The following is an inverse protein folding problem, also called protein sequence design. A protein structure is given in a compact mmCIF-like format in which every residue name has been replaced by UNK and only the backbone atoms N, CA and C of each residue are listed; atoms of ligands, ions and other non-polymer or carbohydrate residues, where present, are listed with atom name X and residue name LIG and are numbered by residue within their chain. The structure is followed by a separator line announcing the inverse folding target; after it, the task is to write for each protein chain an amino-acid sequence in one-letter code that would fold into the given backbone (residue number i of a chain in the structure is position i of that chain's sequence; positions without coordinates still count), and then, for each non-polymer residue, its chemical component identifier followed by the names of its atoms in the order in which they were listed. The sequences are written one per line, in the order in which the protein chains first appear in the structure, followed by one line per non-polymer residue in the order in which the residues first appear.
data_IF_474547153220
#
_entry.id   IF_474547153220
#
_cell.length_a   1.000
_cell.length_b   1.000
_cell.length_c   1.000
_cell.angle_alpha   90.00
_cell.angle_beta   90.00
_cell.angle_gamma   90.00
#
_symmetry.space_group_name_H-M   'P 1'
#
loop_
_entity.id
_entity.type
_entity.pdbx_description
1 polymer ?
#
# COMPACT_ATOMS: atom_id res chain seq x y z
N UNK A 1 0.29 21.27 17.97
CA UNK A 1 -0.59 20.57 17.90
C UNK A 1 -0.20 19.39 16.97
N UNK A 2 -0.22 18.03 17.58
CA UNK A 2 0.54 17.41 16.77
C UNK A 2 -0.18 16.57 15.64
N UNK A 3 0.59 15.91 14.70
CA UNK A 3 0.09 15.60 13.55
C UNK A 3 -1.02 14.76 13.30
N UNK A 4 -1.36 14.06 14.42
CA UNK A 4 -2.17 12.96 14.54
C UNK A 4 -3.34 13.90 14.86
N UNK A 5 -3.11 14.81 15.84
CA UNK A 5 -4.67 15.26 16.16
C UNK A 5 -5.32 16.37 15.07
N UNK A 6 -4.21 16.49 14.01
CA UNK A 6 -5.00 17.20 12.56
C UNK A 6 -5.77 16.19 12.12
N UNK A 7 -5.12 14.88 12.00
CA UNK A 7 -6.04 14.30 10.60
C UNK A 7 -6.72 13.17 11.37
N UNK A 8 -7.07 13.11 12.91
CA UNK A 8 -8.44 12.62 13.63
C UNK A 8 -9.44 13.75 13.60
N UNK A 9 -9.06 14.86 13.75
CA UNK A 9 -9.99 15.42 13.70
C UNK A 9 -10.54 15.84 12.42
N UNK A 10 -9.90 15.96 11.34
CA UNK A 10 -10.54 15.84 9.56
C UNK A 10 -11.18 14.20 9.34
N UNK A 11 -10.55 13.38 9.89
CA UNK A 11 -11.46 12.14 9.30
C UNK A 11 -12.88 11.98 10.18
N UNK A 12 -13.01 13.21 11.87
CA UNK A 12 -14.14 13.01 12.33
C UNK A 12 -15.16 13.92 11.23
N UNK A 13 -14.27 14.98 11.13
CA UNK A 13 -15.30 16.22 10.60
C UNK A 13 -15.95 15.23 9.23
N UNK A 14 -15.35 14.38 8.24
CA UNK A 14 -15.70 14.11 7.24
C UNK A 14 -16.91 12.26 7.79
N UNK A 15 -16.53 11.64 8.74
CA UNK A 15 -17.82 10.72 9.04
C UNK A 15 -18.83 11.41 10.05
N UNK A 16 -18.18 12.68 10.23
CA UNK A 16 -20.21 13.31 11.04
C UNK A 16 -20.75 14.13 9.79
N UNK A 17 -20.39 13.81 8.39
CA UNK A 17 -20.85 14.86 7.39
C UNK A 17 -21.56 13.72 6.81
N UNK A 18 -20.85 12.02 6.63
CA UNK A 18 -21.24 11.26 5.94
C UNK A 18 -22.64 10.64 7.34
N UNK A 19 -22.42 10.34 8.06
CA UNK A 19 -23.66 9.92 8.88
C UNK A 19 -24.85 11.15 9.10
N UNK A 20 -24.51 12.44 8.92
CA UNK A 20 -25.71 13.07 8.54
C UNK A 20 -26.36 13.04 7.70
N UNK A 21 -26.01 12.65 6.58
CA UNK A 21 -26.78 12.52 5.14
C UNK A 21 -27.34 11.01 5.00
N UNK A 22 -26.49 10.29 5.71
CA UNK A 22 -26.97 8.67 5.51
C UNK A 22 -28.18 8.41 6.58
N UNK A 23 -28.51 9.05 7.55
CA UNK A 23 -29.21 9.37 8.99
C UNK A 23 -29.91 10.40 8.63
N UNK A 24 -30.63 11.02 7.87
CA UNK A 24 -31.03 12.09 7.79
C UNK A 24 -31.66 12.90 8.85
N UNK A 25 -30.29 13.29 9.32
CA UNK A 25 -30.09 13.81 10.81
C UNK A 25 -30.56 15.09 10.69
N UNK A 26 -30.51 16.21 9.69
CA UNK A 26 -31.14 17.25 9.70
C UNK A 26 -32.25 17.64 8.76
N UNK A 27 -32.42 16.79 8.42
CA UNK A 27 -34.54 16.68 7.43
C UNK A 27 -33.88 17.36 5.86
N UNK A 28 -32.79 16.99 5.82
CA UNK A 28 -31.95 17.28 4.34
C UNK A 28 -33.15 17.01 3.19
N UNK A 29 -33.57 17.63 2.86
CA UNK A 29 -34.81 17.31 1.51
C UNK A 29 -34.16 16.93 0.42
N UNK A 30 -33.12 16.15 0.45
CA UNK A 30 -32.05 15.33 -0.81
C UNK A 30 -33.07 14.53 -1.42
N UNK A 31 -32.60 14.22 -2.84
CA UNK A 31 -33.36 13.69 -3.54
C UNK A 31 -32.71 12.02 -3.46
N UNK A 32 -33.61 11.15 -3.47
CA UNK A 32 -33.90 9.58 -2.94
C UNK A 32 -32.50 9.11 -3.82
N UNK A 33 -32.13 9.54 -4.94
CA UNK A 33 -31.32 8.59 -5.51
C UNK A 33 -29.77 9.00 -4.68
N UNK A 34 -29.71 10.20 -4.17
CA UNK A 34 -28.19 10.65 -3.23
C UNK A 34 -27.99 9.93 -2.13
N UNK A 35 -29.24 9.22 -1.57
CA UNK A 35 -29.37 8.51 -0.18
C UNK A 35 -28.95 7.44 -0.60
N UNK A 36 -29.47 6.44 -2.10
CA UNK A 36 -28.90 5.47 -2.37
C UNK A 36 -27.22 5.06 -2.66
N UNK A 37 -26.67 6.38 -2.82
CA UNK A 37 -25.12 6.41 -2.91
C UNK A 37 -24.67 6.32 -1.69
N UNK A 38 -25.50 7.90 -1.08
CA UNK A 38 -24.53 7.98 0.04
C UNK A 38 -24.42 6.62 1.04
N UNK A 39 -25.21 5.70 1.06
CA UNK A 39 -25.11 4.47 1.97
C UNK A 39 -23.85 3.68 1.95
N UNK A 40 -24.09 3.10 0.74
CA UNK A 40 -22.84 2.25 0.69
C UNK A 40 -21.40 2.81 0.24
N UNK A 41 -20.99 4.21 0.51
CA UNK A 41 -20.19 5.20 0.21
C UNK A 41 -18.60 4.32 1.21
N UNK A 42 -19.01 3.94 2.33
CA UNK A 42 -17.59 3.71 3.16
C UNK A 42 -17.44 2.09 2.38
N UNK A 43 -18.09 1.47 1.94
CA UNK A 43 -18.05 0.20 1.33
C UNK A 43 -17.55 0.03 0.00
N UNK A 44 -18.20 0.93 -0.88
CA UNK A 44 -16.90 1.79 -1.77
C UNK A 44 -15.58 2.18 -1.91
N UNK A 45 -15.52 3.09 -0.54
CA UNK A 45 -14.10 3.41 -0.03
C UNK A 45 -12.95 2.48 0.19
N UNK A 46 -13.62 1.37 0.77
CA UNK A 46 -13.11 0.13 0.86
C UNK A 46 -12.35 -0.90 -0.06
N UNK A 47 -13.55 -1.29 -1.20
CA UNK A 47 -13.29 -2.01 -2.16
C UNK A 47 -11.87 -1.12 -3.00
N UNK A 48 -12.20 -0.10 -3.27
CA UNK A 48 -11.23 0.66 -4.36
C UNK A 48 -10.21 0.69 -3.41
N UNK A 49 -10.30 0.95 -2.38
CA UNK A 49 -8.72 1.05 -1.63
C UNK A 49 -8.14 -0.18 -1.12
N UNK A 50 -8.78 -1.56 -1.39
CA UNK A 50 -8.80 -2.59 -1.43
C UNK A 50 -8.29 -2.88 -2.47
N UNK A 51 -8.68 -2.84 -4.03
CA UNK A 51 -8.09 -2.70 -5.25
C UNK A 51 -6.80 -1.72 -5.42
N UNK A 52 -6.53 -0.71 -4.83
CA UNK A 52 -5.28 0.29 -5.12
C UNK A 52 -4.19 -0.51 -4.75
N UNK A 53 -4.33 -1.32 -2.90
CA UNK A 53 -3.59 -2.13 -2.39
C UNK A 53 -3.23 -3.17 -2.53
N UNK A 54 -3.73 -3.68 -3.76
CA UNK A 54 -3.35 -5.30 -4.54
C UNK A 54 -2.41 -5.11 -5.85
N UNK A 55 -3.26 -3.48 -6.42
CA UNK A 55 -2.52 -3.26 -7.17
C UNK A 55 -0.96 -3.07 -7.17
N UNK A 56 -0.13 -2.16 -5.94
CA UNK A 56 0.46 -1.45 -5.42
C UNK A 56 1.61 -2.55 -4.99
N UNK A 57 1.38 -3.17 -4.22
CA UNK A 57 2.07 -4.79 -3.85
C UNK A 57 2.11 -5.83 -5.25
N UNK A 58 1.25 -6.51 -5.58
CA UNK A 58 1.23 -6.82 -7.42
C UNK A 58 2.53 -5.66 -7.94
N UNK A 59 2.30 -4.39 -8.41
CA UNK A 59 3.68 -3.59 -9.01
C UNK A 59 4.78 -4.05 -8.20
N UNK A 60 4.97 -3.87 -7.16
CA UNK A 60 6.00 -4.33 -6.92
C UNK A 60 6.68 -5.11 -6.36
N UNK A 61 5.83 -6.51 -6.10
CA UNK A 61 6.33 -7.81 -6.82
C UNK A 61 7.02 -8.09 -7.68
N UNK A 62 6.12 -7.48 -8.95
CA UNK A 62 6.33 -7.70 -9.96
C UNK A 62 7.84 -6.83 -10.59
N UNK A 63 7.88 -5.85 -10.34
CA UNK A 63 8.53 -4.93 -10.57
C UNK A 63 10.22 -5.31 -9.20
N UNK A 64 10.29 -6.15 -8.30
CA UNK A 64 11.28 -6.65 -7.82
C UNK A 64 11.90 -7.18 -8.43
N UNK A 65 13.15 -5.95 -8.71
CA UNK A 65 14.44 -6.55 -9.36
C UNK A 65 15.05 -7.72 -9.36
N UNK A 66 15.24 -8.66 -10.72
CA UNK A 66 15.82 -9.51 -10.54
C UNK A 66 16.98 -8.75 -10.17
N UNK A 67 17.95 -8.96 -9.28
CA UNK A 67 19.00 -9.34 -9.01
C UNK A 67 19.76 -10.06 -9.28
N UNK A 68 19.74 -10.58 -10.65
CA UNK A 68 20.42 -11.25 -11.38
C UNK A 68 21.99 -11.24 -12.01
N UNK A 69 22.12 -9.69 -12.14
CA UNK A 69 23.18 -8.82 -12.08
C UNK A 69 24.45 -9.06 -10.97
N UNK A 70 23.88 -8.88 -9.72
CA UNK A 70 24.55 -8.82 -8.42
C UNK A 70 24.54 -10.58 -7.96
N UNK A 71 23.79 -11.11 -8.49
CA UNK A 71 24.01 -12.50 -8.23
C UNK A 71 25.33 -13.47 -9.07
N UNK A 72 25.43 -12.93 -9.93
CA UNK A 72 26.32 -13.49 -11.02
C UNK A 72 27.76 -12.10 -10.58
N UNK A 73 27.86 -11.24 -10.31
CA UNK A 73 28.77 -10.60 -9.60
C UNK A 73 29.55 -11.19 -8.32
N UNK A 74 28.51 -11.77 -7.60
CA UNK A 74 28.75 -12.05 -6.29
C UNK A 74 29.43 -13.64 -6.84
N UNK A 75 28.65 -14.81 -7.60
CA UNK A 75 29.42 -15.80 -8.55
C UNK A 75 30.42 -15.51 -9.00
N UNK A 76 31.07 -14.68 -9.67
CA UNK A 76 32.51 -14.37 -10.33
C UNK A 76 32.98 -14.05 -9.19
N UNK A 77 33.08 -12.89 -7.77
CA UNK A 77 33.57 -12.86 -6.72
C UNK A 77 34.15 -14.40 -6.06
N UNK A 78 32.92 -15.21 -5.79
CA UNK A 78 33.35 -16.59 -4.99
C UNK A 78 34.29 -17.27 -6.15
N UNK A 79 34.26 -17.22 -7.39
CA UNK A 79 34.75 -18.33 -8.34
C UNK A 79 36.89 -17.38 -7.67
N UNK A 80 36.41 -16.21 -8.28
CA UNK A 80 38.22 -15.63 -7.98
C UNK A 80 38.54 -15.78 -6.33
N UNK A 81 37.57 -15.72 -5.36
CA UNK A 81 38.33 -16.46 -4.37
C UNK A 81 38.66 -17.90 -3.89
N UNK A 82 37.80 -18.55 -4.78
CA UNK A 82 38.45 -19.99 -5.04
C UNK A 82 39.42 -20.27 -5.81
N UNK A 83 39.70 -19.81 -6.72
CA UNK A 83 41.32 -19.60 -7.60
C UNK A 83 42.05 -19.43 -6.20
N UNK A 84 42.23 -18.03 -5.78
CA UNK A 84 42.77 -17.74 -4.69
C UNK A 84 43.38 -17.85 -3.98
N UNK A 85 42.44 -18.77 -3.05
CA UNK A 85 42.87 -19.83 -1.87
C UNK A 85 43.20 -21.32 -2.53
N UNK A 86 43.02 -21.58 -3.34
CA UNK A 86 43.90 -22.72 -3.86
C UNK A 86 45.50 -22.07 -4.56
N UNK A 87 45.48 -21.07 -4.85
CA UNK A 87 47.12 -20.58 -5.13
C UNK A 87 47.89 -20.67 -4.24
N UNK A 88 46.97 -19.89 -2.56
CA UNK A 88 47.55 -20.05 -1.31
C UNK A 88 47.82 -21.18 -0.71
N UNK A 89 47.28 -22.74 -1.41
CA UNK A 89 47.79 -23.90 -0.79
C UNK A 89 46.75 -24.40 -0.07
N UNK A 90 45.52 -23.72 0.28
CA UNK A 90 44.78 -23.88 1.05
C UNK A 90 43.64 -24.56 0.49
N UNK A 91 43.19 -25.80 1.07
CA UNK A 91 42.34 -26.34 0.41
C UNK A 91 40.74 -26.08 0.52
N UNK A 92 39.94 -25.92 -0.40
CA UNK A 92 38.56 -25.48 -0.09
C UNK A 92 37.76 -26.74 -0.35
#
# INVERSE_FOLDING_TARGET
MTKLVEWLVGVTVVLVGWAVVSFDLLDLRLPDTYREVAWPMPLYLLVSFGCYSLATVGYRVATFNDCEEAARELQEQIKEAKEDLRKKGLKM
#
